data_IF_951484362014
#
_entry.id   IF_951484362014
#
_cell.length_a   1.000
_cell.length_b   1.000
_cell.length_c   1.000
_cell.angle_alpha   90.00
_cell.angle_beta   90.00
_cell.angle_gamma   90.00
#
_symmetry.space_group_name_H-M   'P 1'
#
loop_
_entity.id
_entity.type
_entity.pdbx_description
1 polymer ?
#
# COMPACT_ATOMS: atom_id res chain seq x y z
N UNK A 1 31.11 4.35 3.91
CA UNK A 1 30.31 3.76 3.81
C UNK A 1 28.86 3.99 3.54
N UNK A 2 28.04 4.37 2.80
CA UNK A 2 26.72 5.10 2.84
C UNK A 2 25.89 3.88 3.47
N UNK A 3 25.35 4.59 5.03
CA UNK A 3 24.83 3.99 5.69
C UNK A 3 23.40 4.04 5.18
N UNK A 4 22.54 3.02 4.20
CA UNK A 4 21.06 3.07 3.81
C UNK A 4 20.46 3.90 5.07
N UNK A 5 19.20 4.90 4.70
CA UNK A 5 18.53 5.17 5.77
C UNK A 5 17.71 4.26 5.43
N UNK A 6 17.13 4.55 6.72
CA UNK A 6 15.37 3.46 6.85
C UNK A 6 14.51 3.90 5.64
N UNK A 7 14.36 5.00 5.36
CA UNK A 7 13.45 5.24 4.22
C UNK A 7 13.96 4.30 2.94
N UNK A 8 15.40 4.27 2.57
CA UNK A 8 15.32 3.44 1.45
C UNK A 8 15.29 2.31 1.17
N UNK A 9 15.75 1.66 2.96
CA UNK A 9 15.03 0.14 2.93
C UNK A 9 13.81 0.05 3.04
N UNK A 10 13.15 0.98 3.00
CA UNK A 10 11.36 1.12 3.03
C UNK A 10 11.06 0.85 1.53
N UNK A 11 11.69 1.49 0.97
CA UNK A 11 11.41 2.13 -0.48
C UNK A 11 12.06 1.08 -1.17
N UNK A 12 13.49 0.63 -1.20
CA UNK A 12 13.57 -0.69 -1.55
C UNK A 12 13.03 -2.28 -2.10
N UNK A 13 12.23 -2.26 -0.19
CA UNK A 13 11.33 -3.41 0.21
C UNK A 13 9.92 -3.31 -0.47
N UNK A 14 9.39 -2.60 -0.48
CA UNK A 14 8.02 -2.36 -1.24
C UNK A 14 8.54 -2.04 -3.21
N UNK A 15 9.42 -1.90 -3.38
CA UNK A 15 9.89 -1.55 -4.71
C UNK A 15 9.70 -3.56 -4.75
N UNK A 16 10.69 -4.40 -4.28
CA UNK A 16 10.94 -5.51 -4.53
C UNK A 16 9.77 -6.72 -4.27
N UNK A 17 8.86 -5.95 -4.07
CA UNK A 17 7.56 -6.88 -3.43
C UNK A 17 6.49 -7.02 -4.62
N UNK A 18 6.96 -5.40 -5.16
CA UNK A 18 6.09 -4.90 -6.30
C UNK A 18 6.41 -5.74 -7.91
N UNK A 19 7.75 -5.82 -7.79
CA UNK A 19 8.63 -6.42 -8.74
C UNK A 19 8.66 -7.77 -8.82
N UNK A 20 8.02 -8.86 -8.04
CA UNK A 20 7.98 -9.87 -7.89
C UNK A 20 6.65 -10.50 -7.37
N UNK A 21 5.77 -9.21 -7.74
CA UNK A 21 4.18 -9.16 -8.28
C UNK A 21 3.36 -10.38 -9.61
N UNK A 22 4.39 -10.91 -10.63
CA UNK A 22 3.66 -11.33 -11.66
C UNK A 22 4.11 -12.83 -11.16
N UNK A 23 5.00 -12.86 -10.37
CA UNK A 23 4.91 -14.58 -9.79
C UNK A 23 3.62 -14.98 -8.65
N UNK A 24 2.77 -13.87 -8.08
CA UNK A 24 2.26 -14.14 -7.22
C UNK A 24 0.95 -14.80 -8.00
N UNK A 25 1.08 -15.94 -7.68
CA UNK A 25 -0.48 -16.62 -7.82
C UNK A 25 -1.20 -16.50 -6.85
N UNK A 26 -2.57 -16.46 -7.22
CA UNK A 26 -4.16 -16.48 -6.34
C UNK A 26 -3.95 -15.58 -5.24
N UNK A 27 -5.47 -15.01 -5.37
CA UNK A 27 -6.41 -13.51 -4.98
C UNK A 27 -5.59 -13.10 -3.75
N UNK A 28 -5.27 -14.06 -2.62
CA UNK A 28 -4.79 -13.86 -1.52
C UNK A 28 -3.66 -13.42 -1.66
N UNK A 29 -2.70 -13.99 -2.22
CA UNK A 29 -1.06 -13.69 -2.38
C UNK A 29 -0.70 -12.47 -3.11
N UNK A 30 -1.35 -12.01 -4.21
CA UNK A 30 -1.66 -10.84 -4.54
C UNK A 30 -2.06 -9.62 -3.66
N UNK A 31 -2.76 -9.70 -2.93
CA UNK A 31 -3.56 -8.83 -2.20
C UNK A 31 -2.61 -8.72 -0.75
N UNK A 32 -1.92 -9.47 -0.47
CA UNK A 32 -0.84 -9.86 0.55
C UNK A 32 0.58 -9.17 0.12
N UNK A 33 0.59 -9.37 -1.08
CA UNK A 33 2.24 -8.25 -1.68
C UNK A 33 1.50 -6.98 -2.24
N UNK A 34 0.03 -6.68 -2.01
CA UNK A 34 -0.20 -5.38 -2.30
C UNK A 34 -0.28 -4.43 -0.49
N UNK A 35 -0.67 -5.16 0.10
CA UNK A 35 -0.89 -4.68 1.85
C UNK A 35 0.39 -4.75 2.03
N UNK A 36 1.11 -5.29 2.09
CA UNK A 36 2.94 -5.34 2.47
C UNK A 36 3.36 -4.15 1.93
N UNK A 37 3.51 -4.01 0.13
CA UNK A 37 4.14 -3.24 -0.57
C UNK A 37 3.76 -1.99 -0.52
N UNK A 38 2.19 -1.60 -0.42
CA UNK A 38 1.92 -0.46 0.49
C UNK A 38 2.71 0.16 1.56
N UNK A 39 2.47 -0.85 2.58
CA UNK A 39 2.57 -0.56 3.80
C UNK A 39 4.35 -0.04 3.98
N UNK A 40 4.90 -0.78 3.25
CA UNK A 40 6.14 0.01 3.20
C UNK A 40 6.60 0.78 2.24
N UNK A 41 5.90 1.93 1.07
CA UNK A 41 5.88 2.99 0.66
C UNK A 41 5.26 3.75 1.69
N UNK A 42 4.35 3.43 2.47
CA UNK A 42 3.78 4.53 3.12
C UNK A 42 4.44 4.74 4.65
N UNK A 43 5.89 4.00 4.92
CA UNK A 43 6.18 4.06 6.09
C UNK A 43 7.18 5.07 5.06
N UNK A 44 8.20 4.45 3.75
CA UNK A 44 8.83 5.34 3.59
C UNK A 44 8.65 7.00 3.18
N UNK A 45 7.72 7.32 2.70
CA UNK A 45 7.19 8.60 2.49
C UNK A 45 6.62 9.37 3.81
N UNK A 46 6.21 8.90 4.81
CA UNK A 46 6.45 9.25 6.02
C UNK A 46 7.73 9.44 6.71
N UNK A 47 8.59 8.98 6.45
CA UNK A 47 10.43 9.10 6.97
C UNK A 47 10.49 9.98 5.91
N UNK A 48 10.46 10.15 5.16
CA UNK A 48 11.00 11.51 3.80
C UNK A 48 10.18 12.45 4.35
N UNK A 49 8.86 12.88 5.00
CA UNK A 49 7.82 13.70 5.27
C UNK A 49 6.97 14.21 3.70
N UNK A 50 6.89 13.34 2.84
CA UNK A 50 6.27 13.15 1.93
C UNK A 50 4.42 12.89 2.30
N UNK A 51 3.71 13.77 2.72
CA UNK A 51 2.49 13.58 3.73
C UNK A 51 1.50 13.07 2.41
N UNK A 52 1.63 13.47 1.04
CA UNK A 52 0.18 13.13 0.10
C UNK A 52 0.90 11.79 -0.28
N UNK A 53 2.16 11.09 -0.51
CA UNK A 53 2.88 10.06 -1.06
C UNK A 53 2.52 8.84 0.20
N UNK A 54 2.57 9.24 1.66
CA UNK A 54 1.79 8.74 2.72
C UNK A 54 0.53 8.41 2.96
N UNK A 55 -0.47 9.35 2.87
CA UNK A 55 -1.70 8.97 2.95
C UNK A 55 -2.26 8.33 1.53
N UNK A 56 -1.88 8.58 0.64
CA UNK A 56 -2.22 7.73 -0.91
C UNK A 56 -2.02 5.86 -0.61
N UNK A 57 -0.80 5.93 -0.32
CA UNK A 57 -0.12 4.51 0.11
C UNK A 57 -0.97 3.86 1.26
N UNK A 58 -1.25 4.87 2.09
CA UNK A 58 -1.90 4.35 3.53
C UNK A 58 -3.39 4.03 3.00
N UNK A 59 -4.03 4.69 1.63
CA UNK A 59 -5.41 4.70 1.27
C UNK A 59 -5.54 3.07 0.62
N UNK A 60 -4.35 2.87 -0.09
CA UNK A 60 -4.15 1.28 -0.64
C UNK A 60 -3.47 -0.07 0.06
N UNK A 61 -3.39 0.32 1.53
CA UNK A 61 -3.67 -0.96 3.09
C UNK A 61 -4.95 -0.92 3.36
N UNK A 62 -5.30 0.07 3.44
CA UNK A 62 -7.02 0.22 3.39
C UNK A 62 -7.89 -0.47 2.76
N UNK A 63 -7.51 -0.28 1.50
CA UNK A 63 -8.04 -0.54 0.51
C UNK A 63 -7.64 -2.30 0.43
N UNK A 64 -6.81 -2.62 0.71
CA UNK A 64 -6.58 -4.52 0.98
C UNK A 64 -6.92 -4.91 2.01
N UNK A 65 -6.83 -4.21 3.43
CA UNK A 65 -7.63 -4.73 4.73
C UNK A 65 -9.42 -4.79 3.91
N UNK A 66 -10.06 -3.63 3.88
CA UNK A 66 -11.34 -4.35 2.63
C UNK A 66 -11.36 -5.12 1.98
N UNK A 67 -10.74 -5.27 0.92
CA UNK A 67 -10.79 -6.28 -0.35
C UNK A 67 -10.61 -7.78 0.64
N UNK A 68 -9.80 -7.93 1.77
CA UNK A 68 -9.22 -9.36 2.65
C UNK A 68 -10.57 -10.24 2.89
N UNK A 69 -12.13 -9.76 3.65
CA UNK A 69 -12.69 -10.30 3.48
C UNK A 69 -13.64 -11.11 1.98
N UNK A 70 -14.03 -12.48 1.83
CA UNK A 70 -14.59 -12.91 0.94
C UNK A 70 -15.99 -12.62 1.24
N UNK A 71 -16.83 -12.26 2.12
CA UNK A 71 -17.87 -11.20 2.22
C UNK A 71 -17.55 -9.36 2.70
N UNK A 72 -17.97 -9.00 1.81
CA UNK A 72 -17.94 -7.49 1.70
C UNK A 72 -18.61 -6.80 2.37
N UNK A 73 -18.85 -6.31 3.45
CA UNK A 73 -19.91 -5.39 3.86
C UNK A 73 -19.58 -3.60 3.65
N UNK A 74 -20.63 -3.35 3.44
CA UNK A 74 -21.43 -2.85 2.63
C UNK A 74 -20.29 -1.22 2.99
N UNK A 75 -19.44 -1.04 4.32
CA UNK A 75 -19.28 0.07 4.78
C UNK A 75 -18.03 0.08 4.61
N UNK A 76 -17.23 -0.75 3.75
CA UNK A 76 -16.15 -1.36 3.56
C UNK A 76 -16.09 -0.68 1.85
N UNK A 77 -17.41 -0.55 1.04
CA UNK A 77 -17.34 0.28 -0.25
C UNK A 77 -17.48 1.85 -0.10
N UNK A 78 -18.07 1.98 0.82
CA UNK A 78 -18.49 3.07 1.25
C UNK A 78 -16.97 4.07 1.12
N UNK A 79 -15.95 3.53 2.45
CA UNK A 79 -14.56 4.19 2.49
C UNK A 79 -13.86 4.09 1.32
N UNK A 80 -13.86 2.76 0.44
CA UNK A 80 -13.44 2.79 -0.64
C UNK A 80 -13.72 4.25 -1.87
N UNK A 81 -15.52 4.54 -1.98
CA UNK A 81 -15.37 5.40 -2.98
C UNK A 81 -14.98 6.87 -2.30
N UNK A 82 -14.99 6.94 -1.25
CA UNK A 82 -14.82 8.53 -0.67
C UNK A 82 -13.75 8.93 -0.88
N UNK A 83 -12.38 7.93 -1.02
CA UNK A 83 -11.22 8.18 -1.15
C UNK A 83 -10.96 8.37 -2.67
N UNK A 84 -11.49 8.02 -3.73
CA UNK A 84 -11.87 8.37 -5.00
C UNK A 84 -11.99 9.76 -5.25
N UNK A 85 -12.74 10.73 -4.71
CA UNK A 85 -12.45 11.98 -4.71
C UNK A 85 -11.20 13.02 -4.02
N UNK A 86 -10.86 12.55 -3.57
CA UNK A 86 -9.51 12.85 -2.66
C UNK A 86 -8.27 12.54 -3.59
N UNK A 87 -8.26 12.45 -4.69
CA UNK A 87 -7.08 11.94 -5.50
C UNK A 87 -7.21 12.65 -6.64
N UNK A 88 -8.26 13.22 -7.25
CA UNK A 88 -8.34 14.09 -8.40
C UNK A 88 -8.14 15.33 -8.32
N UNK A 89 -7.98 15.72 -6.95
CA UNK A 89 -7.80 17.74 -6.46
C UNK A 89 -6.23 17.66 -6.03
#
# INVERSE_FOLDING_TARGET
MIVPHLSDLAGAAGFVLVALWPWLSGRRSLLAGQGVSAAAFALHYLLIGATTGAAMSGLSVLQVATAWPDDRPRCCRVLYVATAPLLVH
#
